data_IF_551160434342
#
_entry.id   IF_551160434342
#
_cell.length_a   1.000
_cell.length_b   1.000
_cell.length_c   1.000
_cell.angle_alpha   90.00
_cell.angle_beta   90.00
_cell.angle_gamma   90.00
#
_symmetry.space_group_name_H-M   'P 1'
#
loop_
_entity.id
_entity.type
_entity.pdbx_description
1 polymer ?
#
# COMPACT_ATOMS: atom_id res chain seq x y z
N UNK A 1 -40.56 47.66 -4.17
CA UNK A 1 -38.92 47.46 -4.14
C UNK A 1 -38.78 46.36 -2.99
N UNK A 2 -38.70 45.39 -3.09
CA UNK A 2 -38.46 43.98 -2.09
C UNK A 2 -36.60 43.72 -1.92
N UNK A 3 -36.03 43.63 -0.99
CA UNK A 3 -34.87 43.43 -1.43
C UNK A 3 -34.28 42.08 -0.99
N UNK A 4 -33.41 41.66 -2.10
CA UNK A 4 -32.92 39.98 -1.97
C UNK A 4 -32.53 40.05 -1.05
N UNK A 5 -32.70 38.72 -0.21
CA UNK A 5 -32.05 38.26 0.86
C UNK A 5 -30.94 37.68 0.29
N UNK A 6 -29.23 38.05 0.27
CA UNK A 6 -28.13 37.58 0.37
C UNK A 6 -27.50 36.14 1.14
N UNK A 7 -28.20 34.67 0.76
CA UNK A 7 -28.56 33.63 1.30
C UNK A 7 -26.56 33.32 1.74
N UNK A 8 -25.95 33.52 2.36
CA UNK A 8 -24.92 33.36 3.16
C UNK A 8 -24.30 32.06 3.03
N UNK A 9 -24.01 31.10 1.91
CA UNK A 9 -23.81 29.78 2.15
C UNK A 9 -22.47 30.04 1.07
N UNK A 10 -21.44 29.73 1.42
CA UNK A 10 -19.83 29.81 0.88
C UNK A 10 -20.27 28.70 -0.58
N UNK A 11 -20.46 29.38 -1.91
CA UNK A 11 -20.52 28.81 -3.05
C UNK A 11 -18.87 28.26 -2.90
N UNK A 12 -18.85 26.91 -3.30
CA UNK A 12 -17.16 26.77 -3.76
C UNK A 12 -16.92 27.38 -5.20
N UNK A 13 -15.89 27.19 -5.73
CA UNK A 13 -14.82 27.63 -6.80
C UNK A 13 -15.96 27.88 -7.97
N UNK A 14 -16.62 28.51 -8.71
CA UNK A 14 -17.62 28.28 -9.86
C UNK A 14 -16.55 28.15 -11.04
N UNK A 15 -17.28 26.71 -11.75
CA UNK A 15 -17.09 25.82 -12.66
C UNK A 15 -17.06 27.06 -13.75
N UNK A 16 -15.66 26.83 -14.22
CA UNK A 16 -15.52 28.10 -15.67
C UNK A 16 -16.15 27.58 -16.56
N UNK A 17 -16.48 26.32 -17.13
CA UNK A 17 -17.28 26.00 -18.24
C UNK A 17 -18.28 25.29 -17.53
N UNK A 18 -19.13 25.88 -16.84
CA UNK A 18 -20.26 25.43 -16.14
C UNK A 18 -21.08 23.66 -16.71
N UNK A 19 -19.85 22.99 -16.80
CA UNK A 19 -20.30 21.96 -16.96
C UNK A 19 -20.44 20.84 -15.52
N UNK A 20 -21.59 21.08 -15.07
CA UNK A 20 -22.30 20.05 -13.75
C UNK A 20 -21.97 18.41 -13.97
N UNK A 21 -21.09 18.19 -13.00
CA UNK A 21 -20.90 16.57 -13.00
C UNK A 21 -22.21 15.78 -12.84
N UNK A 22 -22.08 14.51 -13.83
CA UNK A 22 -23.41 14.01 -13.76
C UNK A 22 -23.59 12.76 -12.74
N UNK A 23 -24.86 13.04 -11.87
CA UNK A 23 -25.53 12.58 -11.03
C UNK A 23 -24.77 10.95 -11.18
N UNK A 24 -24.22 10.25 -10.10
CA UNK A 24 -23.82 8.89 -9.47
C UNK A 24 -25.07 8.23 -10.09
N UNK A 25 -24.86 7.02 -10.73
CA UNK A 25 -25.70 6.32 -11.16
C UNK A 25 -25.79 4.96 -9.70
N UNK A 26 -24.96 4.67 -9.30
CA UNK A 26 -24.85 3.88 -8.26
C UNK A 26 -25.54 2.16 -9.08
N UNK A 27 -25.14 2.32 -9.96
CA UNK A 27 -25.76 0.87 -10.98
C UNK A 27 -24.81 -0.47 -10.36
N UNK A 28 -23.30 -0.77 -9.70
CA UNK A 28 -22.46 -1.38 -9.45
C UNK A 28 -22.24 -2.40 -7.97
N UNK A 29 -23.09 -2.99 -7.77
CA UNK A 29 -23.02 -3.64 -6.64
C UNK A 29 -21.33 -4.00 -6.67
N UNK A 30 -20.26 -3.73 -5.49
CA UNK A 30 -19.73 -5.04 -5.54
C UNK A 30 -19.38 -5.72 -4.01
N UNK A 31 -18.21 -6.57 -4.22
CA UNK A 31 -18.61 -7.87 -3.04
C UNK A 31 -16.82 -7.49 -2.53
N UNK A 32 -16.63 -6.82 -1.04
CA UNK A 32 -16.03 -6.81 0.15
C UNK A 32 -15.11 -8.12 0.09
N UNK A 33 -13.90 -8.23 0.82
CA UNK A 33 -13.12 -9.43 1.09
C UNK A 33 -14.10 -10.11 2.15
N UNK A 34 -14.77 -9.27 2.96
CA UNK A 34 -15.23 -9.32 4.11
C UNK A 34 -16.29 -10.35 3.87
N UNK A 35 -17.15 -9.89 2.76
CA UNK A 35 -18.76 -9.79 2.03
C UNK A 35 -18.41 -11.96 1.48
N UNK A 36 -17.05 -11.40 0.46
CA UNK A 36 -16.77 -12.85 0.10
C UNK A 36 -16.49 -13.95 0.96
N UNK A 37 -16.01 -13.85 1.85
CA UNK A 37 -15.36 -14.51 2.83
C UNK A 37 -16.60 -15.08 3.84
N UNK A 38 -17.71 -14.29 3.92
CA UNK A 38 -18.81 -14.67 4.75
C UNK A 38 -19.60 -15.85 3.64
N UNK A 39 -19.84 -15.21 2.69
CA UNK A 39 -20.77 -16.03 1.38
C UNK A 39 -20.08 -17.49 1.25
N UNK A 40 -18.76 -17.62 1.41
CA UNK A 40 -18.08 -18.95 1.04
C UNK A 40 -17.68 -19.54 2.40
N UNK A 41 -18.07 -18.97 3.40
CA UNK A 41 -18.05 -20.14 5.22
C UNK A 41 -19.19 -20.53 5.31
N UNK A 42 -20.63 -19.57 4.44
CA UNK A 42 -22.20 -19.36 4.54
C UNK A 42 -22.17 -21.65 3.98
N UNK A 43 -21.59 -20.78 2.39
CA UNK A 43 -21.81 -22.10 2.13
C UNK A 43 -20.78 -23.55 1.85
N UNK A 44 -19.97 -23.81 3.22
CA UNK A 44 -19.49 -24.67 3.95
C UNK A 44 -20.27 -25.39 4.25
N UNK A 45 -21.15 -24.65 4.94
CA UNK A 45 -22.18 -25.12 5.90
C UNK A 45 -23.70 -25.52 5.80
N UNK A 46 -23.69 -24.70 4.21
CA UNK A 46 -25.22 -25.47 3.71
C UNK A 46 -24.95 -25.25 2.02
N UNK A 47 -25.65 -25.08 1.48
CA UNK A 47 -25.91 -25.78 -0.33
C UNK A 47 -25.17 -24.15 -1.34
N UNK A 48 -24.80 -24.99 -2.03
CA UNK A 48 -24.24 -23.38 -3.10
C UNK A 48 -25.78 -22.55 -3.31
N UNK A 49 -27.07 -23.57 -3.76
CA UNK A 49 -27.97 -23.11 -3.84
C UNK A 49 -28.81 -21.81 -3.05
N UNK A 50 -28.33 -22.42 -1.72
CA UNK A 50 -28.68 -21.73 -0.50
C UNK A 50 -28.27 -20.36 -0.41
N UNK A 51 -26.32 -20.26 -0.71
CA UNK A 51 -25.67 -19.26 -0.38
C UNK A 51 -26.55 -18.34 -1.69
N UNK A 52 -26.58 -18.84 -3.13
CA UNK A 52 -27.14 -18.01 -4.15
C UNK A 52 -28.23 -17.05 -3.50
N UNK A 53 -29.30 -18.09 -3.12
CA UNK A 53 -30.55 -17.04 -2.89
C UNK A 53 -30.30 -16.15 -1.44
N UNK A 54 -29.54 -16.73 -0.95
CA UNK A 54 -29.66 -15.53 0.38
C UNK A 54 -28.58 -14.78 -0.27
N UNK A 55 -27.35 -14.24 -0.89
CA UNK A 55 -26.46 -13.56 -1.00
C UNK A 55 -27.00 -12.71 -2.46
N UNK A 56 -27.55 -13.24 -3.36
CA UNK A 56 -28.22 -12.71 -4.63
C UNK A 56 -29.43 -13.13 -5.11
N UNK A 57 -30.19 -12.49 -4.14
CA UNK A 57 -31.48 -12.82 -4.30
C UNK A 57 -32.14 -12.35 -5.83
N UNK A 58 -33.28 -12.45 -6.19
CA UNK A 58 -33.46 -12.76 -7.80
C UNK A 58 -32.71 -12.50 -8.90
N UNK A 59 -31.64 -13.60 -8.78
CA UNK A 59 -30.64 -13.63 -9.94
C UNK A 59 -31.28 -15.45 -10.65
N UNK A 60 -31.83 -15.23 -11.85
CA UNK A 60 -32.43 -16.32 -12.73
C UNK A 60 -31.57 -16.57 -13.81
N UNK A 61 -31.58 -17.95 -14.19
CA UNK A 61 -30.86 -18.39 -15.53
C UNK A 61 -29.40 -18.32 -15.71
N UNK A 62 -29.60 -17.75 -16.47
CA UNK A 62 -27.70 -17.26 -16.78
C UNK A 62 -27.04 -16.34 -15.76
N UNK A 63 -27.68 -15.17 -15.01
CA UNK A 63 -26.92 -14.97 -14.14
C UNK A 63 -26.82 -15.84 -12.81
N UNK A 64 -27.50 -16.84 -12.60
CA UNK A 64 -27.22 -17.64 -11.48
C UNK A 64 -26.24 -18.40 -11.85
N UNK A 65 -26.00 -18.89 -12.91
CA UNK A 65 -24.78 -19.82 -13.38
C UNK A 65 -23.62 -18.93 -13.45
N UNK A 66 -23.56 -17.49 -13.64
CA UNK A 66 -22.45 -16.23 -13.72
C UNK A 66 -22.12 -16.18 -11.96
N UNK A 67 -23.01 -16.08 -11.44
CA UNK A 67 -22.81 -16.05 -9.75
C UNK A 67 -22.59 -17.51 -9.32
N UNK A 68 -22.85 -18.24 -9.13
CA UNK A 68 -22.49 -20.27 -9.09
C UNK A 68 -20.98 -19.87 -9.35
N UNK A 69 -20.50 -19.70 -10.91
CA UNK A 69 -18.87 -19.30 -10.80
C UNK A 69 -18.66 -18.53 -10.54
N UNK A 70 -19.08 -17.49 -10.03
CA UNK A 70 -18.11 -16.54 -9.22
C UNK A 70 -17.74 -16.87 -7.72
N UNK A 71 -18.43 -17.38 -7.31
CA UNK A 71 -18.57 -17.89 -5.70
C UNK A 71 -17.62 -19.38 -6.04
N UNK A 72 -17.33 -20.18 -7.03
CA UNK A 72 -16.20 -20.83 -7.15
C UNK A 72 -15.16 -20.36 -7.03
N UNK A 73 -14.62 -19.43 -8.51
CA UNK A 73 -14.11 -18.47 -8.99
C UNK A 73 -13.15 -18.22 -7.13
N UNK A 74 -14.21 -17.60 -6.02
CA UNK A 74 -13.54 -16.66 -4.77
C UNK A 74 -13.20 -18.13 -4.29
N UNK A 75 -13.38 -19.20 -3.87
CA UNK A 75 -13.57 -20.21 -3.06
C UNK A 75 -11.79 -20.71 -3.68
N UNK A 76 -11.65 -20.60 -5.18
CA UNK A 76 -10.56 -21.40 -5.50
C UNK A 76 -9.00 -20.15 -5.14
N UNK A 77 -9.39 -18.90 -4.31
CA UNK A 77 -9.05 -17.90 -3.97
C UNK A 77 -8.74 -17.31 -2.54
N UNK A 78 -9.22 -18.68 -2.02
CA UNK A 78 -9.68 -18.48 -0.46
C UNK A 78 -8.76 -18.11 1.06
N UNK A 79 -7.27 -18.65 0.44
CA UNK A 79 -5.82 -18.29 0.95
C UNK A 79 -5.72 -16.69 0.98
N UNK A 80 -6.01 -16.38 -0.45
CA UNK A 80 -5.72 -15.06 -0.75
C UNK A 80 -7.04 -13.64 0.20
N UNK A 81 -8.27 -14.16 -0.26
CA UNK A 81 -9.40 -13.81 0.74
C UNK A 81 -9.18 -13.49 1.85
N UNK A 82 -8.64 -15.07 2.56
CA UNK A 82 -8.41 -14.82 4.12
C UNK A 82 -7.21 -14.02 4.69
N UNK A 83 -6.09 -14.04 3.49
CA UNK A 83 -5.14 -13.16 4.10
C UNK A 83 -5.63 -12.03 4.10
N UNK A 84 -6.71 -11.20 2.96
CA UNK A 84 -6.89 -9.95 3.02
C UNK A 84 -8.02 -9.44 4.27
N UNK A 85 -8.52 -10.53 4.51
CA UNK A 85 -9.84 -10.17 5.64
C UNK A 85 -8.88 -10.09 7.27
N UNK A 86 -7.72 -11.07 7.36
CA UNK A 86 -7.15 -10.46 8.87
C UNK A 86 -6.78 -8.85 9.01
N UNK A 87 -6.45 -8.34 7.89
CA UNK A 87 -6.25 -6.79 7.62
C UNK A 87 -7.42 -5.95 7.92
N UNK A 88 -7.89 -5.35 9.10
CA UNK A 88 -8.95 -4.09 9.45
C UNK A 88 -8.80 -2.95 7.99
N UNK A 89 -7.42 -2.61 7.24
CA UNK A 89 -7.50 -2.23 6.32
C UNK A 89 -7.60 -2.45 4.67
N UNK A 90 -7.89 -3.66 4.58
CA UNK A 90 -8.22 -4.89 3.24
C UNK A 90 -9.19 -5.40 3.33
N UNK A 91 -10.00 -5.96 4.50
CA UNK A 91 -11.24 -6.38 4.74
C UNK A 91 -12.13 -6.04 3.68
N UNK A 92 -12.09 -4.57 3.80
CA UNK A 92 -13.49 -4.27 3.43
C UNK A 92 -12.93 -3.35 1.63
N UNK A 93 -11.99 -3.98 1.06
CA UNK A 93 -11.21 -3.68 -0.13
C UNK A 93 -12.42 -4.63 -1.46
N UNK A 94 -12.88 -4.16 -2.10
CA UNK A 94 -12.86 -5.18 -3.71
C UNK A 94 -11.71 -5.90 -4.16
N UNK A 95 -10.65 -5.35 -4.18
CA UNK A 95 -9.21 -5.65 -5.01
C UNK A 95 -8.09 -5.39 -4.09
N UNK A 96 -7.43 -6.09 -3.82
CA UNK A 96 -6.16 -6.05 -3.51
C UNK A 96 -4.73 -6.00 -4.74
N UNK A 97 -4.03 -5.32 -4.94
CA UNK A 97 -2.98 -5.66 -5.97
C UNK A 97 -1.50 -5.97 -5.15
N UNK A 98 -1.00 -7.36 -5.67
CA UNK A 98 -0.04 -7.70 -5.42
C UNK A 98 1.21 -6.80 -5.10
N UNK A 99 2.08 -6.95 -3.76
CA UNK A 99 3.48 -5.65 -3.94
C UNK A 99 4.10 -5.75 -4.96
N UNK A 100 4.48 -5.13 -5.32
CA UNK A 100 5.41 -5.15 -6.62
C UNK A 100 4.77 -5.20 -8.09
N UNK A 101 3.80 -5.35 -8.57
CA UNK A 101 3.65 -5.46 -9.82
C UNK A 101 3.53 -4.38 -10.57
N UNK A 102 3.93 -2.89 -9.89
CA UNK A 102 4.34 -1.57 -10.74
C UNK A 102 4.89 -1.90 -10.42
N UNK A 103 6.50 -1.77 -10.20
CA UNK A 103 7.71 -2.05 -10.06
C UNK A 103 8.46 -2.29 -11.30
N UNK A 104 9.27 -1.31 -11.52
CA UNK A 104 9.99 -1.70 -12.94
C UNK A 104 11.48 -2.40 -12.56
N UNK A 105 11.76 -2.18 -11.38
CA UNK A 105 12.63 -3.25 -11.18
C UNK A 105 12.10 -4.59 -10.15
N UNK A 106 12.33 -5.80 -10.49
CA UNK A 106 12.08 -6.82 -9.88
C UNK A 106 12.34 -6.39 -7.97
N UNK A 107 11.65 -6.90 -7.66
CA UNK A 107 11.93 -7.52 -6.06
C UNK A 107 13.30 -7.83 -5.86
N UNK A 108 13.92 -8.83 -6.50
CA UNK A 108 15.20 -9.41 -6.03
C UNK A 108 16.24 -8.41 -6.12
N UNK A 109 16.33 -7.63 -7.50
CA UNK A 109 16.98 -6.40 -7.51
C UNK A 109 16.64 -4.92 -6.28
N UNK A 110 15.28 -4.73 -5.79
CA UNK A 110 15.25 -3.83 -4.91
C UNK A 110 15.96 -4.36 -3.72
N UNK A 111 15.89 -5.42 -3.53
CA UNK A 111 16.40 -6.32 -2.23
C UNK A 111 17.97 -6.29 -2.33
N UNK A 112 18.53 -5.88 -3.48
CA UNK A 112 19.86 -6.14 -3.12
C UNK A 112 20.44 -4.90 -3.51
N UNK A 113 19.66 -3.07 -3.86
CA UNK A 113 20.12 -2.31 -3.52
C UNK A 113 19.47 -1.86 -2.02
N UNK A 114 18.57 -2.58 -1.28
CA UNK A 114 18.24 -2.59 -0.07
C UNK A 114 19.45 -2.90 0.58
N UNK A 115 19.91 -3.76 0.44
CA UNK A 115 21.25 -4.60 1.17
C UNK A 115 22.22 -3.72 1.38
N UNK A 116 22.71 -2.93 0.03
CA UNK A 116 23.55 -1.81 -0.16
C UNK A 116 23.65 -0.66 0.65
N UNK A 117 22.58 -0.51 0.98
CA UNK A 117 22.50 1.23 1.64
C UNK A 117 22.55 0.49 3.06
N UNK A 118 22.14 -0.59 3.53
CA UNK A 118 22.03 -0.77 5.30
C UNK A 118 23.61 -0.86 5.28
N UNK A 119 24.25 -2.35 4.20
CA UNK A 119 25.97 -2.11 4.76
C UNK A 119 26.48 -0.47 4.45
N UNK A 120 26.16 0.10 3.85
CA UNK A 120 27.20 1.60 4.45
C UNK A 120 26.22 2.30 5.20
N UNK A 121 25.51 2.08 5.70
CA UNK A 121 24.73 2.80 7.07
C UNK A 121 25.38 2.38 7.84
N UNK A 122 25.56 1.04 8.26
CA UNK A 122 26.45 0.53 9.23
C UNK A 122 27.92 0.68 9.30
N UNK A 123 28.73 0.64 8.36
CA UNK A 123 29.71 1.73 7.99
C UNK A 123 29.95 3.15 8.35
N UNK A 124 28.60 3.59 9.07
CA UNK A 124 28.33 5.15 9.14
C UNK A 124 28.15 5.86 7.59
N UNK A 125 28.66 5.42 6.75
CA UNK A 125 28.31 6.28 5.26
C UNK A 125 26.70 6.64 5.29
N UNK A 126 26.46 7.73 4.89
CA UNK A 126 25.07 7.99 4.79
C UNK A 126 24.98 8.26 3.03
N UNK A 127 24.20 7.19 2.72
CA UNK A 127 23.38 7.32 1.53
C UNK A 127 22.61 8.46 0.73
N UNK A 128 23.45 9.26 -0.20
CA UNK A 128 22.39 10.38 -0.45
C UNK A 128 21.39 9.52 -1.77
N UNK A 129 20.35 10.52 -2.19
CA UNK A 129 19.23 10.63 -3.21
C UNK A 129 19.81 10.41 -4.08
N UNK A 130 20.91 10.77 -4.77
CA UNK A 130 21.49 11.07 -5.55
C UNK A 130 22.61 9.61 -6.04
N UNK A 131 22.88 9.55 -5.01
CA UNK A 131 24.07 7.79 -4.77
C UNK A 131 22.99 6.83 -4.83
N UNK A 132 21.66 6.86 -4.20
CA UNK A 132 21.01 6.05 -4.41
C UNK A 132 20.48 5.59 -5.91
N UNK A 133 20.36 7.03 -6.52
CA UNK A 133 19.67 6.75 -7.47
C UNK A 133 20.45 6.05 -8.69
N UNK A 134 21.77 6.62 -8.81
CA UNK A 134 23.02 6.00 -9.62
C UNK A 134 23.10 4.32 -9.20
N UNK A 135 22.93 4.21 -7.99
CA UNK A 135 22.69 2.48 -7.80
C UNK A 135 21.91 1.77 -8.39
N UNK A 136 20.80 2.40 -8.27
CA UNK A 136 19.13 1.94 -8.59
C UNK A 136 19.70 1.28 -10.64
N UNK A 137 20.32 2.56 -11.06
CA UNK A 137 20.17 3.04 -12.58
C UNK A 137 21.44 1.55 -13.20
N UNK A 138 22.65 1.43 -11.85
CA UNK A 138 23.18 0.34 -12.45
C UNK A 138 22.59 -1.18 -12.74
N UNK A 139 21.82 -1.34 -11.31
CA UNK A 139 21.38 -2.74 -11.09
C UNK A 139 19.94 -2.64 -11.90
N UNK A 140 19.52 -1.69 -12.82
CA UNK A 140 18.75 -1.65 -13.91
C UNK A 140 19.28 -1.69 -14.76
N UNK A 141 20.25 -1.76 -15.50
CA UNK A 141 21.50 -2.11 -16.67
C UNK A 141 21.71 -3.23 -16.39
N UNK A 142 21.96 -3.64 -15.20
CA UNK A 142 22.62 -4.99 -15.08
C UNK A 142 20.87 -6.47 -15.48
N UNK A 143 20.00 -5.95 -15.12
CA UNK A 143 18.47 -6.38 -15.02
C UNK A 143 18.53 -6.48 -17.18
N UNK A 144 19.32 -5.46 -17.95
CA UNK A 144 19.12 -5.60 -19.23
C UNK A 144 18.03 -4.60 -19.61
N UNK A 145 17.69 -3.75 -18.53
CA UNK A 145 16.74 -2.91 -18.57
C UNK A 145 17.24 -1.39 -19.27
N UNK A 146 16.84 -0.90 -20.40
CA UNK A 146 16.96 0.10 -21.72
C UNK A 146 17.03 1.32 -20.60
N UNK A 147 17.75 2.69 -20.77
CA UNK A 147 17.96 3.86 -19.99
C UNK A 147 16.55 4.35 -19.76
N UNK A 148 15.87 4.48 -21.21
CA UNK A 148 14.18 5.20 -21.31
C UNK A 148 13.49 4.35 -20.25
N UNK A 149 13.32 3.18 -20.16
CA UNK A 149 12.96 2.33 -18.91
C UNK A 149 12.79 2.32 -17.49
N UNK A 150 14.19 2.81 -17.24
CA UNK A 150 13.88 3.12 -15.44
C UNK A 150 15.00 4.71 -15.53
N UNK A 151 14.16 5.25 -14.46
CA UNK A 151 15.16 7.10 -14.45
C UNK A 151 15.19 7.18 -12.78
N UNK A 152 15.17 6.19 -12.13
CA UNK A 152 15.04 6.36 -11.01
C UNK A 152 14.28 7.53 -10.15
N UNK A 153 13.46 7.91 -10.57
CA UNK A 153 12.77 9.36 -10.75
C UNK A 153 12.21 9.01 -8.84
N UNK A 154 12.09 10.62 -8.10
CA UNK A 154 11.75 10.68 -6.80
C UNK A 154 10.58 9.82 -6.48
N UNK A 155 9.69 9.75 -7.43
CA UNK A 155 8.18 8.60 -7.00
C UNK A 155 8.80 7.22 -6.49
N UNK A 156 9.49 6.93 -7.63
CA UNK A 156 10.15 5.67 -7.73
C UNK A 156 10.92 5.65 -6.26
N UNK A 157 12.12 6.48 -5.75
CA UNK A 157 12.84 6.77 -4.64
C UNK A 157 12.34 6.43 -3.46
N UNK A 158 10.78 7.88 -3.48
CA UNK A 158 9.93 7.52 -2.53
C UNK A 158 9.57 6.26 -2.08
N UNK A 159 8.82 5.47 -3.28
CA UNK A 159 8.45 4.01 -3.03
C UNK A 159 9.23 3.05 -2.55
N UNK A 160 10.38 3.12 -3.55
CA UNK A 160 11.29 2.24 -2.56
C UNK A 160 11.83 2.46 -1.07
N UNK A 161 12.05 3.37 -0.75
CA UNK A 161 13.00 3.92 0.46
C UNK A 161 11.27 3.81 1.50
N UNK A 162 10.07 3.96 0.99
CA UNK A 162 8.71 3.32 2.05
C UNK A 162 8.62 1.69 1.99
N UNK A 163 8.76 1.34 1.05
CA UNK A 163 8.99 -0.49 0.75
C UNK A 163 9.86 -1.07 2.01
N UNK A 164 11.12 -0.79 1.79
CA UNK A 164 11.91 -1.66 2.45
C UNK A 164 12.23 -0.55 3.67
N UNK A 165 11.43 0.68 4.52
CA UNK A 165 11.93 0.91 5.66
C UNK A 165 12.53 1.75 5.99
N UNK A 166 13.36 2.42 4.81
CA UNK A 166 14.40 3.42 4.96
C UNK A 166 14.04 4.75 5.03
N UNK A 167 14.77 5.69 5.48
CA UNK A 167 14.06 6.47 6.13
C UNK A 167 15.68 7.36 5.82
N UNK A 168 16.06 8.59 5.19
CA UNK A 168 16.89 9.75 5.26
C UNK A 168 17.37 10.18 6.08
N UNK A 169 16.47 10.35 6.75
CA UNK A 169 16.83 11.26 8.30
C UNK A 169 17.46 9.97 9.38
N UNK A 170 17.75 9.24 9.56
CA UNK A 170 18.11 8.74 10.86
C UNK A 170 18.26 9.85 11.63
N UNK A 171 17.85 9.92 13.20
CA UNK A 171 18.24 10.85 13.87
C UNK A 171 19.55 10.89 13.87
N UNK A 172 20.38 12.19 13.18
CA UNK A 172 21.94 12.28 13.80
C UNK A 172 21.72 12.61 15.06
N UNK A 173 21.85 11.92 16.33
CA UNK A 173 22.53 11.88 17.73
C UNK A 173 23.12 10.50 17.84
N UNK A 174 23.91 10.50 17.10
CA UNK A 174 24.87 9.20 17.32
C UNK A 174 25.09 8.71 19.18
N UNK A 175 24.63 9.98 20.21
CA UNK A 175 24.75 9.41 21.40
C UNK A 175 23.57 8.73 21.87
N UNK A 176 23.00 8.43 21.22
CA UNK A 176 22.07 7.51 21.62
C UNK A 176 21.90 5.86 20.75
N UNK A 177 22.93 5.72 19.91
CA UNK A 177 22.85 4.38 19.12
C UNK A 177 23.49 2.82 19.83
N UNK A 178 24.58 3.60 20.86
CA UNK A 178 25.53 2.79 21.37
C UNK A 178 25.37 2.72 23.08
N UNK A 179 24.12 1.91 23.46
CA UNK A 179 24.33 1.87 25.06
C UNK A 179 25.15 1.40 25.97
N UNK A 180 25.71 0.33 25.39
CA UNK A 180 27.17 -0.50 26.04
C UNK A 180 28.56 0.92 25.85
N UNK A 181 28.44 1.98 24.29
CA UNK A 181 29.58 2.97 25.00
C UNK A 181 28.84 4.26 25.83
N UNK A 182 27.57 4.75 25.78
CA UNK A 182 27.20 5.53 26.63
C UNK A 182 26.90 4.85 27.91
N UNK A 183 27.03 3.86 28.49
CA UNK A 183 27.26 3.22 30.13
C UNK A 183 28.43 3.77 30.27
N UNK A 184 29.66 3.01 29.45
CA UNK A 184 31.03 3.70 29.06
C UNK A 184 31.15 5.21 30.00
N UNK A 185 31.12 5.56 29.39
CA UNK A 185 30.65 7.62 29.29
C UNK A 185 30.48 7.74 30.55
N UNK A 186 29.20 7.08 30.74
CA UNK A 186 28.56 7.91 32.11
C UNK A 186 28.79 7.39 33.33
N UNK A 187 29.79 5.98 33.23
CA UNK A 187 30.52 5.51 34.32
C UNK A 187 31.86 6.12 34.45
N UNK A 188 32.86 6.65 33.52
CA UNK A 188 33.55 7.92 33.81
C UNK A 188 33.38 8.94 34.36
N UNK A 189 32.53 9.62 33.73
CA UNK A 189 31.52 10.95 34.08
C UNK A 189 31.12 10.92 35.54
N UNK A 190 30.83 9.65 36.42
CA UNK A 190 30.12 9.41 37.57
C UNK A 190 31.48 9.50 38.31
N UNK A 191 32.36 9.13 37.95
CA UNK A 191 33.76 9.18 38.86
C UNK A 191 34.70 10.06 39.21
N UNK A 192 34.50 11.01 37.59
CA UNK A 192 34.71 12.76 37.94
C UNK A 192 34.24 13.65 38.57
N UNK A 193 32.96 13.36 39.14
CA UNK A 193 32.09 14.13 39.73
C UNK A 193 32.22 13.80 40.75
N UNK A 194 32.77 12.73 41.48
CA UNK A 194 32.57 12.10 42.95
C UNK A 194 34.78 12.66 43.62
N UNK A 195 35.13 13.01 42.93
CA UNK A 195 36.21 14.29 43.73
C UNK A 195 35.69 15.19 43.99
#
# INVERSE_FOLDING_TARGET
MAPTELDGRRTGRPSTKQIKRMPKKHKNLYHTYEKKLHIFNWRKEHSMESAIDTFFPGVAGDKRTTVWKQILRWESQRDHITMACSKARTRDMRTLRKQGISTTLTRVAEENIAQWVSELREDGIPVSKTLLACKAMDVALEQGLVVNQFKASPSWMKGFMKRWGLAIRVKTRSAQANLADGEKVLAEFKTSIRK
#
